data_IF_073638267165
#
_entry.id   IF_073638267165
#
_cell.length_a   1.000
_cell.length_b   1.000
_cell.length_c   1.000
_cell.angle_alpha   90.00
_cell.angle_beta   90.00
_cell.angle_gamma   90.00
#
_symmetry.space_group_name_H-M   'P 1'
#
loop_
_entity.id
_entity.type
_entity.pdbx_description
1 polymer ?
#
# COMPACT_ATOMS: atom_id res chain seq x y z
N UNK A 1 -26.31 -0.96 -31.74
CA UNK A 1 -24.52 -1.10 -32.32
C UNK A 1 -23.74 -1.00 -30.72
N UNK A 2 -23.26 -1.52 -30.10
CA UNK A 2 -22.26 -1.11 -28.85
C UNK A 2 -20.89 -1.16 -29.75
N UNK A 3 -20.43 0.06 -30.09
CA UNK A 3 -18.97 0.18 -30.43
C UNK A 3 -18.30 -0.86 -29.28
N UNK A 4 -17.33 -1.73 -29.71
CA UNK A 4 -16.67 -2.55 -28.61
C UNK A 4 -15.22 -1.54 -28.91
N UNK A 5 -15.24 -0.71 -28.01
CA UNK A 5 -13.71 -0.23 -28.14
C UNK A 5 -12.77 -0.85 -27.90
N UNK A 6 -11.62 -1.46 -29.00
CA UNK A 6 -10.47 -2.52 -28.39
C UNK A 6 -9.65 -2.05 -29.06
N UNK A 7 -8.42 -2.29 -27.67
CA UNK A 7 -7.37 -2.17 -27.65
C UNK A 7 -6.16 -3.43 -28.46
N UNK A 8 -5.35 -3.43 -29.30
CA UNK A 8 -4.00 -3.87 -29.45
C UNK A 8 -3.12 -4.25 -28.21
N UNK A 9 -2.75 -5.11 -28.20
CA UNK A 9 -1.75 -4.99 -27.02
C UNK A 9 -0.28 -4.26 -27.14
N UNK A 10 0.00 -4.30 -28.78
CA UNK A 10 1.29 -3.75 -29.28
C UNK A 10 1.06 -2.52 -28.76
N UNK A 11 0.17 -1.83 -28.55
CA UNK A 11 -0.10 -0.49 -28.90
C UNK A 11 0.61 0.00 -26.71
N UNK A 12 0.38 -0.93 -26.05
CA UNK A 12 1.03 -0.71 -24.83
C UNK A 12 2.70 -0.96 -24.74
N UNK A 13 2.47 -1.97 -25.69
CA UNK A 13 4.38 -3.00 -25.31
C UNK A 13 5.55 -1.70 -25.49
N UNK A 14 5.84 -0.26 -26.55
CA UNK A 14 6.66 0.75 -26.51
C UNK A 14 7.03 1.10 -24.73
N UNK A 15 5.28 1.41 -24.39
CA UNK A 15 5.86 1.96 -22.96
C UNK A 15 6.35 1.34 -22.03
N UNK A 16 5.78 -0.55 -21.88
CA UNK A 16 5.95 -1.48 -21.11
C UNK A 16 7.87 -1.35 -21.04
N UNK A 17 8.04 -1.39 -22.28
CA UNK A 17 9.56 -1.30 -22.48
C UNK A 17 10.10 0.09 -22.49
N UNK A 18 9.91 0.77 -21.88
CA UNK A 18 9.94 2.44 -21.76
C UNK A 18 11.59 1.99 -20.79
N UNK A 19 12.65 3.10 -21.45
CA UNK A 19 13.35 2.78 -20.37
C UNK A 19 12.75 3.88 -18.90
N UNK A 20 11.80 4.82 -19.07
CA UNK A 20 11.40 5.32 -18.00
C UNK A 20 10.64 4.81 -16.80
N UNK A 21 11.11 4.49 -15.67
CA UNK A 21 9.83 3.13 -15.03
C UNK A 21 8.90 4.15 -14.55
N UNK A 22 8.68 5.23 -14.34
CA UNK A 22 7.19 5.94 -14.06
C UNK A 22 6.62 5.44 -14.78
N UNK A 23 6.61 5.61 -16.41
CA UNK A 23 5.78 5.74 -18.01
C UNK A 23 5.61 4.11 -17.81
N UNK A 24 6.83 3.20 -17.50
CA UNK A 24 6.34 1.56 -17.27
C UNK A 24 5.47 1.01 -16.06
N UNK A 25 5.33 1.97 -15.23
CA UNK A 25 4.44 1.68 -14.02
C UNK A 25 2.90 2.25 -14.66
N UNK A 26 3.01 3.68 -15.30
CA UNK A 26 1.60 3.41 -15.92
C UNK A 26 0.96 2.83 -16.58
N UNK A 27 2.06 2.26 -17.95
CA UNK A 27 1.51 1.33 -18.75
C UNK A 27 1.12 0.09 -18.04
N UNK A 28 1.90 -0.72 -17.02
CA UNK A 28 1.38 -1.34 -16.27
C UNK A 28 0.15 -1.47 -15.66
N UNK A 29 -0.20 -0.37 -15.19
CA UNK A 29 -1.39 -0.15 -14.46
C UNK A 29 -2.45 -0.26 -15.77
N UNK A 30 -2.34 0.92 -16.52
CA UNK A 30 -3.36 0.35 -18.27
C UNK A 30 -3.45 -0.75 -18.31
N UNK A 31 -2.36 -1.60 -18.56
CA UNK A 31 -3.01 -3.03 -19.36
C UNK A 31 -3.95 -3.75 -18.64
N UNK A 32 -3.94 -3.68 -16.96
CA UNK A 32 -4.24 -4.53 -15.98
C UNK A 32 -6.24 -4.03 -15.75
N UNK A 33 -6.24 -2.69 -16.06
CA UNK A 33 -7.34 -1.75 -15.97
C UNK A 33 -8.01 -2.12 -17.69
N UNK A 34 -7.63 -2.00 -18.57
CA UNK A 34 -8.12 -1.97 -19.78
C UNK A 34 -8.22 -3.69 -20.35
N UNK A 35 -7.70 -5.02 -19.47
CA UNK A 35 -7.44 -5.99 -20.00
C UNK A 35 -8.06 -6.87 -20.65
N UNK A 36 -9.92 -6.72 -20.59
CA UNK A 36 -10.95 -6.69 -20.85
C UNK A 36 -11.00 -5.96 -22.46
N UNK A 37 -10.35 -5.27 -22.75
CA UNK A 37 -10.70 -4.63 -23.67
C UNK A 37 -9.28 -5.47 -24.98
N UNK A 38 -8.45 -5.33 -24.06
CA UNK A 38 -7.74 -6.04 -24.99
C UNK A 38 -7.88 -7.28 -25.69
N UNK A 39 -7.77 -7.77 -26.80
CA UNK A 39 -8.13 -8.40 -27.97
C UNK A 39 -7.61 -9.58 -27.53
N UNK A 40 -6.11 -9.51 -27.47
CA UNK A 40 -5.29 -10.77 -27.99
C UNK A 40 -4.62 -11.42 -26.78
N UNK A 41 -5.46 -10.99 -25.72
CA UNK A 41 -5.12 -10.91 -24.05
C UNK A 41 -5.94 -11.62 -22.74
N UNK A 42 -5.97 -12.45 -22.46
CA UNK A 42 -7.15 -12.91 -21.47
C UNK A 42 -6.69 -11.79 -20.19
N UNK A 43 -7.75 -11.30 -19.47
CA UNK A 43 -7.55 -10.02 -18.43
C UNK A 43 -6.60 -10.84 -17.15
N UNK A 44 -6.21 -11.72 -17.18
CA UNK A 44 -6.06 -12.55 -16.16
C UNK A 44 -4.01 -12.69 -16.47
N UNK A 45 -4.02 -12.74 -17.47
CA UNK A 45 -2.70 -12.48 -18.39
C UNK A 45 -1.75 -11.05 -18.32
N UNK A 46 -3.40 -10.15 -18.56
CA UNK A 46 -2.43 -8.62 -18.22
C UNK A 46 -2.49 -8.47 -17.30
N UNK A 47 -3.29 -8.92 -16.24
CA UNK A 47 -3.23 -8.68 -14.70
C UNK A 47 -1.75 -9.13 -14.01
N UNK A 48 -1.29 -10.35 -14.68
CA UNK A 48 -0.25 -11.04 -14.48
C UNK A 48 0.91 -10.37 -14.84
N UNK A 49 0.91 -9.84 -15.79
CA UNK A 49 2.08 -8.97 -16.50
C UNK A 49 2.17 -7.85 -16.01
N UNK A 50 1.53 -6.59 -15.82
CA UNK A 50 1.21 -5.37 -15.29
C UNK A 50 1.64 -5.53 -13.29
N UNK A 51 1.36 -6.62 -12.95
CA UNK A 51 1.67 -6.74 -11.31
C UNK A 51 2.94 -6.88 -11.45
N UNK A 52 3.56 -7.98 -11.98
CA UNK A 52 5.23 -8.25 -12.32
C UNK A 52 5.47 -7.47 -12.58
N UNK A 53 5.51 -6.37 -13.22
CA UNK A 53 6.41 -5.37 -14.07
C UNK A 53 6.29 -4.22 -12.50
N UNK A 54 5.07 -3.97 -11.79
CA UNK A 54 5.23 -3.03 -11.16
C UNK A 54 5.81 -3.90 -9.63
N UNK A 55 6.07 -4.92 -9.18
CA UNK A 55 6.81 -5.51 -8.25
C UNK A 55 8.31 -5.71 -8.70
N UNK A 56 8.24 -5.71 -10.06
CA UNK A 56 9.52 -5.44 -10.35
C UNK A 56 10.07 -4.23 -10.13
N UNK A 57 9.77 -3.11 -10.58
CA UNK A 57 10.29 -1.83 -9.97
C UNK A 57 10.10 -1.81 -8.77
N UNK A 58 9.51 -2.13 -7.93
CA UNK A 58 9.38 -1.98 -6.43
C UNK A 58 10.85 -2.61 -5.99
N UNK A 59 11.10 -3.74 -6.79
CA UNK A 59 12.09 -4.73 -6.22
C UNK A 59 13.85 -3.68 -6.69
N UNK A 60 13.78 -3.77 -7.82
CA UNK A 60 15.11 -2.88 -8.49
C UNK A 60 15.32 -2.13 -8.47
N UNK A 61 14.51 -1.20 -8.44
CA UNK A 61 14.39 0.30 -8.77
C UNK A 61 15.28 1.10 -8.20
N UNK A 62 16.27 1.93 -8.45
CA UNK A 62 17.06 3.20 -7.40
C UNK A 62 16.30 4.32 -6.99
N UNK A 63 15.06 4.28 -8.11
CA UNK A 63 14.37 5.85 -8.01
C UNK A 63 13.68 5.68 -7.13
N UNK A 64 13.60 6.32 -6.26
CA UNK A 64 11.86 6.31 -5.25
C UNK A 64 10.60 7.00 -5.92
N UNK A 65 10.65 7.84 -6.42
CA UNK A 65 10.10 8.41 -7.47
C UNK A 65 9.24 6.98 -8.17
N UNK A 66 10.08 6.53 -8.44
CA UNK A 66 9.72 4.92 -9.55
C UNK A 66 8.65 4.02 -8.48
N UNK A 67 9.54 3.68 -7.42
CA UNK A 67 8.82 3.05 -6.07
C UNK A 67 7.58 3.52 -5.86
N UNK A 68 7.44 4.83 -5.46
CA UNK A 68 6.28 5.39 -5.16
C UNK A 68 4.68 5.50 -6.22
N UNK A 69 5.62 5.72 -7.93
CA UNK A 69 4.47 5.21 -8.65
C UNK A 69 3.88 3.90 -8.83
N UNK A 70 4.72 2.91 -8.22
CA UNK A 70 4.61 1.85 -8.66
C UNK A 70 3.28 0.97 -7.19
N UNK A 71 3.72 1.94 -6.13
CA UNK A 71 3.08 1.73 -5.24
C UNK A 71 1.58 1.94 -4.88
N UNK A 72 1.65 3.07 -5.42
CA UNK A 72 0.32 4.10 -6.29
C UNK A 72 -0.37 3.08 -6.73
N UNK A 73 -0.13 2.50 -8.03
CA UNK A 73 -0.60 1.78 -9.01
C UNK A 73 -0.99 0.55 -8.35
N UNK A 74 -0.30 -0.02 -7.61
CA UNK A 74 -0.45 -1.27 -6.72
C UNK A 74 -1.70 -0.78 -6.22
N UNK A 75 -1.85 0.30 -5.27
CA UNK A 75 -2.99 0.74 -4.68
C UNK A 75 -4.35 0.76 -4.92
N UNK A 76 -4.05 1.50 -6.02
CA UNK A 76 -5.74 1.39 -6.92
C UNK A 76 -6.03 0.33 -8.02
N UNK A 77 -5.07 -0.68 -7.65
CA UNK A 77 -5.16 -1.50 -8.27
C UNK A 77 -5.84 -2.62 -7.08
N UNK A 78 -5.41 -2.61 -6.24
CA UNK A 78 -5.83 -3.38 -5.08
C UNK A 78 -7.11 -3.23 -4.63
N UNK A 79 -7.72 -2.01 -4.74
CA UNK A 79 -9.03 -1.16 -4.61
C UNK A 79 -9.80 -2.21 -5.76
N UNK A 80 -9.49 -2.73 -6.93
CA UNK A 80 -10.95 -3.62 -8.26
C UNK A 80 -11.49 -4.55 -7.82
N UNK A 81 -12.51 -4.92 -7.90
CA UNK A 81 -12.90 -5.84 -7.81
C UNK A 81 -12.77 -7.12 -8.35
N UNK A 82 -12.16 -7.35 -9.29
CA UNK A 82 -11.92 -8.40 -10.66
C UNK A 82 -10.79 -9.44 -10.36
N UNK A 83 -10.86 -9.63 -9.03
CA UNK A 83 -9.79 -10.70 -8.69
C UNK A 83 -8.40 -10.29 -8.39
N UNK A 84 -8.03 -9.00 -9.16
CA UNK A 84 -6.70 -8.62 -9.25
C UNK A 84 -5.82 -8.41 -7.91
N UNK A 85 -6.95 -7.97 -6.79
CA UNK A 85 -5.89 -7.73 -5.71
C UNK A 85 -5.41 -9.18 -4.87
N UNK A 86 -6.25 -10.59 -5.57
CA UNK A 86 -5.63 -11.67 -5.36
C UNK A 86 -4.58 -11.99 -5.74
N UNK A 87 -3.79 -11.58 -7.22
CA UNK A 87 -3.30 -11.66 -8.20
C UNK A 87 -1.98 -11.03 -7.30
N UNK A 88 -2.81 -9.75 -6.98
CA UNK A 88 -1.05 -8.60 -6.48
C UNK A 88 -0.77 -9.63 -5.10
N UNK A 89 -1.34 -10.21 -4.08
CA UNK A 89 -0.85 -10.96 -3.21
C UNK A 89 -0.08 -11.81 -3.68
N UNK A 90 -0.58 -12.68 -4.77
CA UNK A 90 -0.01 -14.17 -4.72
C UNK A 90 1.44 -14.32 -5.90
N UNK A 91 1.99 -12.94 -6.75
CA UNK A 91 2.85 -12.44 -6.57
C UNK A 91 3.88 -11.67 -5.51
N UNK A 92 3.40 -11.96 -4.21
CA UNK A 92 3.95 -11.60 -3.10
C UNK A 92 4.24 -10.41 -2.73
N UNK A 93 3.47 -9.05 -3.47
CA UNK A 93 3.85 -7.84 -3.19
C UNK A 93 3.80 -7.25 -1.74
N UNK A 94 2.74 -7.32 -1.04
CA UNK A 94 3.29 -7.37 0.61
C UNK A 94 4.65 -7.23 1.49
N UNK A 95 5.06 -8.37 0.98
CA UNK A 95 6.64 -7.70 1.83
C UNK A 95 7.51 -6.80 1.20
N UNK A 96 7.51 -6.52 0.31
CA UNK A 96 8.02 -5.48 -1.01
C UNK A 96 7.87 -4.25 -0.83
N UNK A 97 5.75 -3.56 -0.09
CA UNK A 97 5.62 -2.57 0.49
C UNK A 97 5.49 -2.44 1.41
N UNK A 98 5.62 -3.18 2.48
CA UNK A 98 6.15 -2.77 3.57
C UNK A 98 7.79 -2.62 3.78
N UNK A 99 8.77 -3.39 2.87
CA UNK A 99 10.17 -2.82 3.01
C UNK A 99 10.22 -1.56 2.60
N UNK A 100 8.84 -0.63 1.95
CA UNK A 100 9.36 0.61 1.86
C UNK A 100 9.11 1.31 2.39
N UNK A 101 8.47 1.18 3.90
CA UNK A 101 8.74 2.07 5.39
C UNK A 101 10.03 2.52 5.89
N UNK A 102 10.77 2.10 5.40
CA UNK A 102 12.22 2.41 5.44
C UNK A 102 12.73 3.82 4.38
N UNK A 103 12.27 3.63 3.47
CA UNK A 103 11.95 5.09 2.35
C UNK A 103 12.22 6.34 3.35
N UNK A 104 12.84 7.06 3.05
CA UNK A 104 13.08 8.69 3.26
C UNK A 104 11.77 9.34 2.96
N UNK A 105 11.38 8.83 2.04
CA UNK A 105 10.01 9.71 0.86
C UNK A 105 8.56 9.42 1.28
N UNK A 106 8.31 10.11 2.03
CA UNK A 106 7.16 10.14 2.90
C UNK A 106 6.04 9.98 1.86
N UNK A 107 5.73 10.40 0.40
CA UNK A 107 4.78 10.04 -0.58
C UNK A 107 5.11 8.34 -0.62
N UNK A 108 5.91 7.66 -0.92
CA UNK A 108 6.30 6.28 -1.10
C UNK A 108 6.04 5.86 0.43
N UNK A 109 6.00 5.84 1.30
CA UNK A 109 5.54 5.31 2.41
C UNK A 109 4.11 5.69 2.59
N UNK A 110 3.37 6.49 2.39
CA UNK A 110 2.04 6.74 2.65
C UNK A 110 1.09 5.94 0.89
N UNK A 111 1.55 6.18 0.54
CA UNK A 111 1.71 4.85 -1.18
C UNK A 111 1.33 3.30 -0.61
N UNK A 112 2.75 2.90 -0.38
CA UNK A 112 3.05 1.81 0.09
C UNK A 112 1.81 1.55 1.15
N UNK A 113 1.47 2.26 2.18
CA UNK A 113 0.80 1.93 3.51
C UNK A 113 -0.96 2.13 2.80
N UNK A 114 -1.26 2.64 1.72
CA UNK A 114 -2.73 2.79 1.44
C UNK A 114 -2.86 1.43 0.81
N UNK A 115 -1.64 1.13 -0.11
CA UNK A 115 -1.95 -0.13 -0.60
C UNK A 115 -2.16 -1.33 0.09
N UNK A 116 -1.13 -1.58 1.25
CA UNK A 116 -1.28 -2.58 2.23
C UNK A 116 -2.83 -2.23 3.10
N UNK A 117 -3.38 -1.08 3.30
CA UNK A 117 -4.62 -1.00 3.40
C UNK A 117 -5.94 -1.67 2.71
N UNK A 118 -5.78 -1.22 1.32
CA UNK A 118 -6.70 -1.86 0.89
C UNK A 118 -6.58 -3.93 0.58
N UNK A 119 -5.51 -3.85 0.43
CA UNK A 119 -5.00 -5.54 0.62
C UNK A 119 -5.33 -6.49 2.03
N UNK A 120 -5.26 -5.33 3.07
CA UNK A 120 -5.78 -5.95 4.14
C UNK A 120 -7.13 -6.65 4.87
N UNK A 121 -8.11 -6.25 3.81
CA UNK A 121 -9.36 -6.47 3.20
C UNK A 121 -9.70 -8.21 3.28
N UNK A 122 -8.58 -8.68 2.19
CA UNK A 122 -8.32 -10.34 1.79
C UNK A 122 -7.97 -11.26 3.03
N UNK A 123 -8.07 -12.00 3.07
CA UNK A 123 -8.00 -13.20 4.09
C UNK A 123 -6.21 -13.24 4.70
N UNK A 124 -5.91 -13.83 2.84
CA UNK A 124 -5.07 -14.11 2.64
C UNK A 124 -3.65 -12.74 2.80
N UNK A 125 -3.97 -11.57 2.10
CA UNK A 125 -3.25 -10.24 2.43
C UNK A 125 -3.21 -10.10 4.09
N UNK A 126 -4.28 -10.38 4.21
CA UNK A 126 -4.41 -9.72 6.69
C UNK A 126 -3.33 -10.65 7.41
N UNK A 127 -3.27 -11.56 6.57
CA UNK A 127 -2.55 -12.75 7.08
C UNK A 127 -1.10 -12.69 6.99
N UNK A 128 -0.87 -12.27 5.61
CA UNK A 128 0.68 -11.85 5.32
C UNK A 128 1.19 -10.76 5.91
N UNK A 129 0.18 -9.06 6.03
CA UNK A 129 0.77 -8.52 6.50
C UNK A 129 0.29 -8.48 8.05
N UNK A 130 0.08 -8.96 8.93
CA UNK A 130 0.09 -9.52 10.51
C UNK A 130 1.12 -10.35 10.60
N UNK A 131 1.38 -10.81 10.08
CA UNK A 131 3.05 -11.75 10.02
C UNK A 131 3.76 -10.89 10.08
N UNK A 132 3.86 -9.89 9.23
CA UNK A 132 4.99 -8.69 9.27
C UNK A 132 4.78 -7.37 10.07
N UNK A 133 3.92 -7.16 11.08
CA UNK A 133 3.72 -6.31 11.97
C UNK A 133 4.35 -7.53 13.10
N UNK A 134 3.98 -8.72 13.22
CA UNK A 134 4.29 -9.23 14.37
C UNK A 134 6.12 -9.25 14.28
N UNK A 135 6.98 -9.19 13.08
CA UNK A 135 8.00 -9.24 12.91
C UNK A 135 8.92 -7.77 12.71
N UNK A 136 7.90 -6.74 12.69
CA UNK A 136 8.37 -5.31 13.14
C UNK A 136 7.33 -4.53 13.50
N UNK A 137 6.74 -4.23 14.67
CA UNK A 137 5.60 -3.99 15.06
C UNK A 137 5.52 -2.10 14.83
N UNK A 138 6.76 -1.66 14.80
CA UNK A 138 6.16 -0.52 13.48
C UNK A 138 5.54 0.00 12.29
N UNK A 139 5.20 -1.11 11.55
CA UNK A 139 4.53 -1.19 10.53
C UNK A 139 2.98 -0.84 10.87
N UNK A 140 2.53 -1.19 12.07
CA UNK A 140 1.11 -1.17 12.01
C UNK A 140 0.92 0.78 12.48
N UNK A 141 2.13 1.47 12.82
CA UNK A 141 1.71 3.01 12.83
C UNK A 141 1.59 3.45 11.81
N UNK A 142 2.73 2.87 10.93
CA UNK A 142 2.26 3.54 9.56
C UNK A 142 1.24 3.32 8.72
N UNK A 143 0.35 2.30 8.60
CA UNK A 143 -0.62 1.40 8.31
C UNK A 143 -1.92 2.57 9.28
N UNK A 144 -1.76 2.48 10.59
CA UNK A 144 -2.74 3.69 11.20
C UNK A 144 -2.86 5.03 10.68
N UNK A 145 -1.60 5.33 10.40
CA UNK A 145 -1.54 7.28 10.13
C UNK A 145 -2.17 7.39 8.66
N UNK A 146 -1.31 6.81 7.89
CA UNK A 146 -2.32 6.88 6.59
C UNK A 146 -3.69 6.36 5.74
N UNK A 147 -3.90 5.08 6.67
CA UNK A 147 -5.24 4.44 6.48
C UNK A 147 -6.41 4.65 7.55
N UNK A 148 -6.10 5.59 8.46
CA UNK A 148 -6.99 5.74 9.29
C UNK A 148 -7.38 7.52 9.85
N UNK A 149 -7.57 8.12 8.58
CA UNK A 149 -7.39 10.02 8.78
C UNK A 149 -8.78 10.20 8.95
N UNK A 150 -8.25 11.19 10.28
CA UNK A 150 -9.89 11.68 10.85
C UNK A 150 -10.53 12.31 9.96
N UNK A 151 -12.19 12.27 9.65
CA UNK A 151 -13.16 12.61 8.80
C UNK A 151 -13.04 11.34 7.39
N UNK A 152 -12.85 10.70 7.13
CA UNK A 152 -12.27 9.60 6.44
C UNK A 152 -12.39 8.62 6.86
N UNK A 153 -13.50 7.43 5.62
CA UNK A 153 -13.77 6.10 5.82
C UNK A 153 -12.44 5.15 6.27
N UNK A 154 -11.92 4.73 7.20
CA UNK A 154 -10.81 3.67 7.33
C UNK A 154 -10.70 2.97 6.27
N UNK A 155 -9.56 2.94 5.82
CA UNK A 155 -8.89 2.25 4.34
C UNK A 155 -8.41 1.21 4.91
N UNK A 156 -7.86 0.91 6.12
CA UNK A 156 -7.39 -0.18 7.15
C UNK A 156 -8.60 -0.89 7.39
N UNK A 157 -8.18 -2.86 7.34
CA UNK A 157 -9.41 -3.91 7.72
C UNK A 157 -9.20 -3.91 9.38
N UNK A 158 -10.68 -3.13 9.47
CA UNK A 158 -11.13 -3.59 11.15
C UNK A 158 -10.28 -5.17 11.70
N UNK A 159 -10.78 -5.86 10.74
CA UNK A 159 -10.28 -7.60 10.91
C UNK A 159 -8.66 -7.40 11.49
N UNK A 160 -8.33 -6.96 11.04
CA UNK A 160 -6.31 -6.58 11.21
C UNK A 160 -6.33 -5.55 12.50
N UNK A 161 -7.14 -4.97 12.46
CA UNK A 161 -6.86 -4.11 13.60
C UNK A 161 -6.87 -4.85 14.98
N UNK A 162 -8.04 -5.48 15.73
CA UNK A 162 -8.53 -6.39 16.20
C UNK A 162 -7.89 -7.84 16.61
N UNK A 163 -6.80 -8.55 15.09
CA UNK A 163 -6.33 -9.67 15.42
C UNK A 163 -5.11 -8.49 15.99
N UNK A 164 -4.34 -7.46 15.70
CA UNK A 164 -3.32 -6.85 16.05
C UNK A 164 -3.53 -6.55 17.64
N UNK A 165 -4.82 -6.25 18.26
CA UNK A 165 -4.77 -5.86 19.42
C UNK A 165 -5.30 -6.91 20.34
N UNK A 166 -5.68 -7.92 19.85
CA UNK A 166 -5.53 -9.47 20.79
C UNK A 166 -4.13 -9.99 20.81
N UNK A 167 -3.18 -9.62 19.53
CA UNK A 167 -1.60 -10.06 19.71
C UNK A 167 -1.02 -9.40 20.83
N UNK A 168 -1.82 -8.34 20.79
CA UNK A 168 -1.13 -7.26 22.05
C UNK A 168 -1.48 -7.58 23.59
N UNK A 169 -2.71 -7.59 23.67
CA UNK A 169 -3.30 -8.36 24.62
C UNK A 169 -2.57 -9.18 25.26
N UNK A 170 -2.48 -10.14 24.12
CA UNK A 170 -2.11 -12.12 24.71
C UNK A 170 -0.59 -11.68 24.85
N UNK A 171 0.20 -10.80 24.77
CA UNK A 171 1.93 -10.65 25.22
C UNK A 171 2.59 -11.78 24.56
N UNK A 172 1.61 -12.33 22.93
CA UNK A 172 2.53 -13.42 22.38
C UNK A 172 4.03 -12.93 21.97
N UNK A 173 4.78 -13.76 22.19
CA UNK A 173 6.77 -13.67 21.57
C UNK A 173 6.69 -13.52 20.46
N UNK A 174 7.12 -12.21 20.23
CA UNK A 174 7.91 -11.66 19.28
C UNK A 174 8.75 -12.87 18.16
N UNK A 175 8.19 -12.66 16.72
CA UNK A 175 8.51 -13.64 15.70
C UNK A 175 10.00 -12.98 15.61
N UNK A 176 11.12 -13.62 15.99
CA UNK A 176 12.45 -13.12 15.93
C UNK A 176 12.79 -12.15 14.75
N UNK A 177 13.11 -11.12 14.86
CA UNK A 177 13.46 -10.38 13.57
C UNK A 177 14.82 -10.26 13.10
N UNK A 178 15.00 -10.25 12.02
CA UNK A 178 16.23 -10.05 11.77
C UNK A 178 16.31 -8.62 11.48
N UNK A 179 16.97 -7.87 12.70
CA UNK A 179 16.86 -6.61 12.46
C UNK A 179 15.87 -5.32 12.79
N UNK A 180 16.21 -5.12 14.68
CA UNK A 180 15.25 -3.85 14.49
C UNK A 180 15.72 -2.53 13.59
N UNK A 181 15.14 -2.25 12.69
CA UNK A 181 15.88 -0.38 12.21
C UNK A 181 15.20 0.64 12.94
N UNK A 182 16.10 1.19 13.75
CA UNK A 182 15.37 2.52 14.78
C UNK A 182 15.42 3.60 13.82
N UNK A 183 15.40 3.59 12.59
CA UNK A 183 14.89 4.84 11.23
C UNK A 183 13.56 4.68 11.48
N UNK A 184 12.83 3.67 11.73
CA UNK A 184 11.19 4.04 11.81
C UNK A 184 10.31 4.79 12.24
N UNK A 185 11.43 5.13 13.84
CA UNK A 185 10.53 6.50 14.60
C UNK A 185 10.64 7.46 13.80
N UNK A 186 11.82 8.06 13.59
CA UNK A 186 11.94 9.57 12.76
C UNK A 186 11.41 9.68 11.89
N UNK A 187 11.38 8.60 10.83
CA UNK A 187 10.48 8.55 9.86
C UNK A 187 9.10 8.93 10.29
N UNK A 188 8.23 8.43 10.95
CA UNK A 188 6.84 8.25 11.62
C UNK A 188 6.66 9.33 12.12
N UNK A 189 7.69 10.00 12.82
CA UNK A 189 7.41 11.26 13.19
C UNK A 189 7.42 12.52 12.56
N UNK A 190 8.34 12.34 11.40
CA UNK A 190 8.00 13.72 10.60
C UNK A 190 7.03 13.41 9.73
N UNK A 191 6.49 12.33 9.07
CA UNK A 191 5.42 12.02 8.63
C UNK A 191 4.24 12.28 8.80
N UNK A 192 3.90 12.26 10.62
CA UNK A 192 2.98 12.84 11.61
C UNK A 192 3.03 14.37 11.56
N UNK A 193 3.79 15.17 11.44
CA UNK A 193 3.98 16.36 11.68
C UNK A 193 3.13 17.37 10.51
N UNK A 194 4.26 16.59 8.87
CA UNK A 194 3.44 16.56 7.76
C UNK A 194 2.02 17.02 7.45
N UNK A 195 1.35 15.56 8.08
CA UNK A 195 0.21 15.66 8.13
C UNK A 195 -0.87 16.47 8.94
N UNK A 196 -0.01 17.11 9.79
CA UNK A 196 -0.69 18.06 11.15
C UNK A 196 -0.51 19.23 10.47
N UNK A 197 0.36 19.54 9.30
CA UNK A 197 0.63 20.94 8.76
C UNK A 197 -0.26 21.07 7.77
N UNK A 198 -0.73 19.78 6.95
CA UNK A 198 -1.42 19.93 5.43
C UNK A 198 -2.73 20.93 6.07
N UNK A 199 -3.31 21.93 5.03
CA UNK A 199 -4.20 22.75 5.41
C UNK A 199 -5.40 21.70 5.29
N UNK A 200 -6.20 22.00 6.38
CA UNK A 200 -7.62 21.00 6.49
C UNK A 200 -8.29 21.70 5.40
N UNK A 201 -8.15 21.49 4.48
CA UNK A 201 -9.34 22.02 2.75
C UNK A 201 -9.98 20.39 2.69
N UNK A 202 -11.38 20.67 2.64
CA UNK A 202 -11.99 19.42 2.12
C UNK A 202 -12.29 18.78 3.45
N UNK A 203 -13.28 18.33 4.09
CA UNK A 203 -14.39 17.40 4.84
C UNK A 203 -13.67 17.05 5.93
N UNK A 204 -14.09 18.38 6.80
CA UNK A 204 -13.84 18.71 8.76
C UNK A 204 -15.66 19.19 8.51
N UNK A 205 -16.83 17.93 9.10
CA UNK A 205 -17.45 18.39 9.79
C UNK A 205 -17.55 17.05 10.71
N UNK A 206 -17.42 17.50 12.10
CA UNK A 206 -17.90 16.96 13.55
C UNK A 206 -16.66 15.23 13.64
N UNK A 207 -15.88 15.96 14.52
CA UNK A 207 -15.61 15.75 15.75
C UNK A 207 -13.76 16.24 16.22
N UNK A 208 -13.92 16.71 17.77
CA UNK A 208 -12.81 17.58 18.15
C UNK A 208 -11.13 16.77 17.60
N UNK A 209 -10.55 17.17 17.25
CA UNK A 209 -8.95 16.26 17.09
C UNK A 209 -8.13 15.91 18.15
N UNK A 210 -8.60 16.38 19.18
CA UNK A 210 -8.14 16.59 20.70
C UNK A 210 -8.74 14.96 21.02
N UNK A 211 -9.19 14.57 21.13
CA UNK A 211 -10.39 13.25 21.26
C UNK A 211 -9.43 11.71 20.48
N UNK A 212 -9.39 11.95 19.27
CA UNK A 212 -8.85 10.98 18.94
C UNK A 212 -7.36 10.71 18.76
N UNK A 213 -7.00 11.59 19.31
CA UNK A 213 -5.84 11.48 19.16
C UNK A 213 -4.79 10.42 20.47
N UNK A 214 -5.12 10.60 21.16
CA UNK A 214 -4.85 10.32 22.51
C UNK A 214 -5.87 8.32 22.65
N UNK A 215 -6.74 8.28 21.60
CA UNK A 215 -7.34 6.94 21.34
C UNK A 215 -6.40 5.89 20.53
N UNK A 216 -5.46 6.64 19.59
CA UNK A 216 -4.31 5.40 19.09
C UNK A 216 -2.94 5.67 19.48
N UNK A 217 -2.24 6.60 20.28
CA UNK A 217 -1.20 6.51 20.23
C UNK A 217 -0.98 6.74 22.27
N UNK A 218 -1.12 5.66 22.99
CA UNK A 218 -0.72 5.30 24.10
C UNK A 218 1.01 4.80 24.28
N UNK A 219 1.45 4.23 23.02
CA UNK A 219 2.77 3.49 22.87
C UNK A 219 3.93 4.27 22.19
N UNK A 220 3.75 5.79 22.12
CA UNK A 220 4.42 6.69 21.40
C UNK A 220 5.09 7.40 23.25
N UNK A 221 4.62 7.54 24.30
CA UNK A 221 4.98 8.12 25.42
C UNK A 221 5.84 7.14 26.60
N UNK A 222 6.03 5.69 26.61
CA UNK A 222 7.11 5.36 26.93
C UNK A 222 8.15 5.36 26.93
N UNK A 223 8.46 5.87 26.00
CA UNK A 223 10.18 5.72 25.44
C UNK A 223 10.92 7.39 25.28
N UNK A 224 10.19 8.61 26.28
CA UNK A 224 11.08 9.29 26.68
C UNK A 224 11.58 8.94 27.62
#
# INVERSE_FOLDING_TARGET
>A
LKKQYQFSFDYFQKFLQNNNECIRCTAAFQIVVFGDLIREQKQSINTAIGCGILLDILRTSQIDDAKSAAAECLARLAHMKSGVPQAIIAVNVIDYLCNLFSSSNDTTIGNASVALGFLSHIPEGRRKLLNRCRMEPDIIAFLKVYNCLPGLPPRLSIHLINEWDRYHTLKLPKLRSQQSNIRYFKVLSNSIERLRAAPQTAYAKEQSPSKLINFYLPHIRQKV
#
